data_IF_249699893073
#
_entry.id   IF_249699893073
#
_cell.length_a   1.000
_cell.length_b   1.000
_cell.length_c   1.000
_cell.angle_alpha   90.00
_cell.angle_beta   90.00
_cell.angle_gamma   90.00
#
_symmetry.space_group_name_H-M   'P 1'
#
loop_
_entity.id
_entity.type
_entity.pdbx_description
1 polymer ?
#
# COMPACT_ATOMS: atom_id res chain seq x y z
N UNK A 1 16.43 32.74 13.98
CA UNK A 1 15.81 31.89 15.42
C UNK A 1 15.92 30.61 15.18
N UNK A 2 15.79 30.25 13.71
CA UNK A 2 15.35 28.54 14.11
C UNK A 2 16.69 27.90 14.04
N UNK A 3 18.11 28.45 14.15
CA UNK A 3 19.32 27.94 14.64
C UNK A 3 19.40 26.58 15.58
N UNK A 4 18.89 27.67 16.96
CA UNK A 4 18.40 27.02 18.25
C UNK A 4 17.96 26.01 18.55
N UNK A 5 16.87 25.84 17.24
CA UNK A 5 15.73 24.95 17.66
C UNK A 5 16.30 23.80 17.17
N UNK A 6 17.34 23.07 16.49
CA UNK A 6 17.68 21.68 16.41
C UNK A 6 18.13 21.13 17.59
N UNK A 7 17.74 19.92 18.09
CA UNK A 7 16.81 18.93 17.31
C UNK A 7 15.32 19.18 17.13
N UNK A 8 14.73 19.79 18.18
CA UNK A 8 13.04 19.69 18.05
C UNK A 8 12.31 19.57 17.00
N UNK A 9 12.79 21.20 15.92
CA UNK A 9 12.89 21.49 14.84
C UNK A 9 12.91 20.94 13.58
N UNK A 10 12.51 19.80 12.87
CA UNK A 10 12.64 19.72 11.57
C UNK A 10 11.88 20.03 10.78
N UNK A 11 12.53 20.16 8.99
CA UNK A 11 11.68 20.36 8.07
C UNK A 11 11.36 18.73 7.40
N UNK A 12 10.19 18.52 6.94
CA UNK A 12 9.85 17.73 6.24
C UNK A 12 8.64 18.05 4.81
N UNK A 13 9.26 16.94 3.72
CA UNK A 13 7.82 17.09 3.40
C UNK A 13 6.25 16.27 3.32
N UNK A 14 5.34 16.99 3.17
CA UNK A 14 3.81 16.24 3.16
C UNK A 14 3.42 16.12 1.40
N UNK A 15 4.80 15.89 0.62
CA UNK A 15 3.79 15.55 -0.86
C UNK A 15 3.71 13.99 -0.75
N UNK A 16 2.40 13.27 -1.85
CA UNK A 16 2.49 12.14 -1.33
C UNK A 16 2.50 12.03 -3.32
N UNK A 17 2.70 10.67 -3.74
CA UNK A 17 2.15 10.20 -5.43
C UNK A 17 0.69 10.28 -5.20
N UNK A 18 -0.03 10.40 -6.36
CA UNK A 18 -1.36 10.48 -7.04
C UNK A 18 -0.96 9.86 -7.82
N UNK A 19 -1.79 8.48 -7.88
CA UNK A 19 -2.43 7.48 -8.70
C UNK A 19 -2.92 8.47 -10.22
N UNK A 20 -2.56 7.82 -11.32
CA UNK A 20 -3.49 7.87 -12.38
C UNK A 20 -4.86 8.35 -12.73
N UNK A 21 -6.03 7.84 -11.30
CA UNK A 21 -6.98 8.07 -10.79
C UNK A 21 -7.22 9.18 -9.99
N UNK A 22 -5.95 10.50 -9.63
CA UNK A 22 -5.97 11.15 -8.48
C UNK A 22 -6.30 10.84 -7.28
N UNK A 23 -6.22 9.23 -6.97
CA UNK A 23 -6.04 8.86 -5.85
C UNK A 23 -4.88 8.44 -5.10
N UNK A 24 -4.88 8.80 -3.59
CA UNK A 24 -3.49 9.37 -3.02
C UNK A 24 -3.38 8.13 -2.30
N UNK A 25 -2.51 7.00 -2.91
CA UNK A 25 -2.38 5.27 -2.18
C UNK A 25 -0.81 5.09 -1.74
N UNK A 26 -0.33 6.19 -2.61
CA UNK A 26 1.56 5.86 -2.57
C UNK A 26 2.04 7.24 -1.65
N UNK A 27 3.38 6.90 -0.51
CA UNK A 27 3.97 7.86 0.20
C UNK A 27 4.73 8.34 -1.14
N UNK A 28 6.24 9.48 -0.70
CA UNK A 28 6.72 9.60 -1.11
C UNK A 28 7.77 9.77 -0.16
N UNK A 29 8.93 8.86 0.45
CA UNK A 29 9.19 9.15 1.70
C UNK A 29 11.08 10.13 1.50
N UNK A 30 10.43 10.40 0.40
CA UNK A 30 11.86 11.55 0.00
C UNK A 30 11.80 12.40 -0.65
N UNK A 31 11.71 13.67 -0.82
CA UNK A 31 11.60 14.51 -1.76
C UNK A 31 13.39 14.76 -2.56
N UNK A 32 13.51 14.86 -3.70
CA UNK A 32 14.89 15.65 -3.96
C UNK A 32 14.21 17.62 -4.09
N UNK A 33 15.01 18.43 -3.29
CA UNK A 33 14.48 20.33 -4.00
C UNK A 33 15.69 20.78 -3.60
N UNK A 34 15.51 22.05 -3.75
CA UNK A 34 16.56 23.17 -3.64
C UNK A 34 16.53 23.90 -3.44
N UNK A 35 17.40 24.67 -2.57
CA UNK A 35 18.01 25.93 -2.13
C UNK A 35 17.34 26.80 -2.85
N UNK A 36 17.08 27.99 -2.19
CA UNK A 36 16.90 29.85 -2.73
C UNK A 36 18.38 29.94 -3.52
N UNK A 37 19.55 29.21 -2.96
CA UNK A 37 20.80 29.38 -3.35
C UNK A 37 20.98 28.63 -4.28
N UNK A 38 20.37 27.67 -4.89
CA UNK A 38 20.35 26.34 -5.95
C UNK A 38 21.23 25.54 -5.54
N UNK A 39 21.18 25.33 -3.85
CA UNK A 39 22.05 23.59 -3.07
C UNK A 39 21.21 22.46 -3.17
N UNK A 40 21.22 21.82 -4.19
CA UNK A 40 20.10 20.36 -4.13
C UNK A 40 20.52 20.31 -2.50
N UNK A 41 19.30 19.56 -2.08
CA UNK A 41 18.86 19.01 -1.10
C UNK A 41 17.72 17.78 -0.97
N UNK A 42 18.07 16.46 -0.07
CA UNK A 42 17.33 15.79 -0.09
C UNK A 42 16.48 16.25 1.30
N UNK A 43 14.58 16.07 1.38
CA UNK A 43 13.98 16.47 2.42
C UNK A 43 13.67 15.04 2.62
N UNK A 44 13.69 14.62 3.77
CA UNK A 44 12.39 13.39 3.99
C UNK A 44 10.92 13.88 4.46
N UNK A 45 10.61 12.78 4.32
CA UNK A 45 8.88 13.08 4.59
C UNK A 45 8.21 12.97 5.56
N UNK A 46 7.57 13.83 6.03
CA UNK A 46 6.63 13.70 7.62
C UNK A 46 6.76 12.10 8.04
N UNK A 47 6.65 11.01 7.56
CA UNK A 47 5.91 9.83 7.97
C UNK A 47 7.49 9.28 8.21
N UNK A 48 8.38 9.68 7.60
CA UNK A 48 9.33 9.39 7.82
C UNK A 48 10.32 9.56 8.64
N UNK A 49 10.04 10.75 8.97
CA UNK A 49 10.92 11.41 10.03
C UNK A 49 9.82 11.30 11.65
N UNK A 50 8.58 10.80 11.77
CA UNK A 50 8.07 10.94 12.61
C UNK A 50 8.04 9.22 13.10
N UNK A 51 8.00 7.98 12.11
CA UNK A 51 8.90 6.74 12.03
C UNK A 51 10.27 7.14 12.89
N UNK A 52 10.99 7.61 12.61
CA UNK A 52 12.52 7.10 13.03
C UNK A 52 12.64 8.09 14.53
N UNK A 53 11.49 9.27 14.59
CA UNK A 53 11.61 9.56 16.13
C UNK A 53 11.53 8.48 17.14
N UNK A 54 10.02 8.14 16.56
CA UNK A 54 9.07 6.70 17.64
C UNK A 54 10.47 5.66 17.57
N UNK A 55 11.06 5.65 16.47
CA UNK A 55 12.33 4.28 16.76
C UNK A 55 13.28 4.81 17.53
N UNK A 56 13.89 6.22 17.96
CA UNK A 56 14.83 6.56 18.52
C UNK A 56 16.14 6.72 17.23
N UNK A 57 15.64 6.78 16.50
CA UNK A 57 16.86 7.41 15.36
C UNK A 57 16.96 8.72 14.98
N UNK A 58 17.70 9.49 14.66
CA UNK A 58 18.22 10.89 14.68
C UNK A 58 17.89 11.17 12.93
N UNK A 59 17.26 12.47 13.10
CA UNK A 59 17.14 13.60 11.70
C UNK A 59 18.77 13.13 11.10
N UNK A 60 19.79 12.94 11.46
CA UNK A 60 20.93 13.58 10.74
C UNK A 60 21.23 11.94 10.17
N UNK A 61 21.00 10.97 10.83
CA UNK A 61 20.95 9.53 10.26
C UNK A 61 20.09 9.26 9.13
N UNK A 62 19.20 10.01 9.17
CA UNK A 62 17.57 10.03 8.20
C UNK A 62 18.43 10.76 6.90
N UNK A 63 19.35 11.37 7.14
CA UNK A 63 19.88 12.82 5.85
C UNK A 63 20.63 11.96 5.65
N UNK A 64 21.77 11.45 6.34
CA UNK A 64 22.97 11.10 6.09
C UNK A 64 22.62 9.45 4.91
N UNK A 65 21.90 8.59 5.28
CA UNK A 65 21.05 7.89 4.47
C UNK A 65 20.67 8.32 3.22
N UNK A 66 19.65 9.48 3.26
CA UNK A 66 19.31 10.24 2.09
C UNK A 66 20.24 10.71 0.61
N UNK A 67 21.23 10.83 1.49
CA UNK A 67 22.49 11.95 0.60
C UNK A 67 22.57 11.15 -0.66
N UNK A 68 22.66 10.16 -1.05
CA UNK A 68 22.91 9.48 -2.66
C UNK A 68 21.75 9.74 -3.16
N UNK A 69 20.26 9.94 -2.22
CA UNK A 69 19.06 11.07 -3.46
C UNK A 69 19.14 12.05 -3.74
N UNK A 70 20.43 12.56 -3.37
CA UNK A 70 20.42 14.35 -3.57
C UNK A 70 20.68 14.60 -4.99
N UNK A 71 20.01 15.51 -5.73
CA UNK A 71 20.38 15.41 -6.79
C UNK A 71 21.78 15.68 -7.18
N UNK A 72 22.48 15.92 -8.47
CA UNK A 72 23.96 16.62 -9.18
C UNK A 72 23.24 18.19 -8.89
N UNK A 73 22.22 18.53 -9.33
CA UNK A 73 22.42 20.26 -9.37
C UNK A 73 20.67 20.08 -9.67
N UNK A 74 20.05 21.32 -10.22
CA UNK A 74 19.00 22.24 -9.46
C UNK A 74 18.00 22.32 -11.39
N UNK A 75 18.98 21.90 -12.27
CA UNK A 75 18.42 22.03 -13.63
C UNK A 75 18.93 21.08 -14.18
N UNK A 76 19.02 20.15 -13.90
CA UNK A 76 18.91 18.64 -14.64
C UNK A 76 17.84 18.25 -14.42
N UNK A 77 16.88 17.23 -15.34
CA UNK A 77 16.35 16.39 -15.06
C UNK A 77 16.91 15.55 -13.73
N UNK A 78 16.22 15.17 -12.68
CA UNK A 78 16.53 14.45 -11.67
C UNK A 78 16.40 12.41 -11.90
N UNK A 79 17.30 11.85 -11.88
CA UNK A 79 17.21 10.57 -11.86
C UNK A 79 17.59 9.99 -10.38
N UNK A 80 16.78 9.52 -10.11
CA UNK A 80 16.70 8.79 -9.02
C UNK A 80 17.78 7.43 -8.99
N UNK A 81 18.52 7.35 -8.11
CA UNK A 81 19.21 5.98 -7.72
C UNK A 81 18.30 4.85 -7.73
N UNK A 82 18.74 3.58 -8.66
CA UNK A 82 17.61 2.54 -8.66
C UNK A 82 18.14 1.40 -7.71
N UNK A 83 18.86 1.43 -6.98
CA UNK A 83 19.60 0.64 -5.48
C UNK A 83 18.38 1.03 -4.61
N UNK A 84 18.11 -0.05 -4.01
CA UNK A 84 17.50 0.05 -3.13
C UNK A 84 18.16 0.90 -1.36
N UNK A 85 17.32 1.27 -0.48
CA UNK A 85 18.15 1.60 1.03
C UNK A 85 18.09 0.77 1.56
N UNK A 86 18.91 -0.32 1.96
CA UNK A 86 19.06 -1.73 2.59
C UNK A 86 18.44 -1.50 4.08
N UNK A 87 18.74 -0.58 4.91
CA UNK A 87 18.08 -0.28 5.83
C UNK A 87 18.21 1.09 6.40
N UNK A 88 16.95 1.56 6.47
CA UNK A 88 16.68 2.81 7.14
C UNK A 88 16.08 2.93 8.72
N UNK A 89 16.68 3.09 10.10
CA UNK A 89 16.42 3.54 11.18
C UNK A 89 15.39 2.17 11.43
N UNK A 90 15.58 0.85 10.83
CA UNK A 90 14.65 -0.20 11.55
C UNK A 90 13.63 -0.61 10.15
N UNK A 91 13.66 0.44 9.47
CA UNK A 91 12.98 -0.02 8.47
C UNK A 91 13.58 -1.11 7.69
N UNK A 92 13.19 -2.38 7.12
CA UNK A 92 13.45 -2.74 5.95
C UNK A 92 13.35 -2.55 4.86
N UNK A 93 14.58 -3.03 3.87
CA UNK A 93 15.24 -2.59 2.59
C UNK A 93 13.92 -1.45 1.70
N UNK A 94 13.69 -0.05 1.76
CA UNK A 94 12.61 0.41 0.70
C UNK A 94 13.41 0.61 -0.80
N UNK A 95 12.47 0.22 -1.46
CA UNK A 95 12.73 0.36 -2.95
C UNK A 95 12.61 1.88 -3.52
N UNK A 96 13.22 2.33 -4.56
CA UNK A 96 13.64 3.28 -4.86
C UNK A 96 12.67 3.61 -6.30
N UNK A 97 12.32 2.76 -6.70
CA UNK A 97 11.21 2.56 -7.74
C UNK A 97 9.41 3.29 -7.47
N UNK A 98 9.71 4.43 -8.04
CA UNK A 98 8.31 5.19 -8.30
C UNK A 98 7.32 4.10 -8.75
N UNK A 99 6.30 3.95 -8.19
CA UNK A 99 4.75 2.65 -8.31
C UNK A 99 5.28 1.76 -7.49
N UNK A 100 6.23 0.84 -7.24
CA UNK A 100 6.16 -0.45 -6.26
C UNK A 100 5.67 -0.40 -5.41
N UNK A 101 4.81 -1.69 -4.98
CA UNK A 101 4.35 -2.17 -3.76
C UNK A 101 4.44 -1.79 -2.95
N UNK A 102 5.68 -1.74 -2.29
CA UNK A 102 6.21 -1.56 -1.36
C UNK A 102 6.38 0.30 -0.63
N UNK A 103 6.02 1.12 -1.80
CA UNK A 103 5.53 2.96 -1.76
C UNK A 103 3.84 2.98 -0.86
N UNK A 104 2.76 1.29 -0.59
CA UNK A 104 1.18 1.97 -0.81
C UNK A 104 1.40 2.02 0.97
N UNK A 105 0.25 3.52 0.90
CA UNK A 105 -0.18 3.47 2.18
C UNK A 105 -1.26 2.63 2.26
N UNK A 106 -1.73 1.48 3.61
CA UNK A 106 -2.37 0.94 4.24
C UNK A 106 -3.66 1.79 4.67
N UNK A 107 -4.69 2.16 4.46
CA UNK A 107 -5.21 2.90 5.04
C UNK A 107 -6.34 2.49 5.65
N UNK A 108 -6.53 2.01 6.73
CA UNK A 108 -6.83 1.38 8.05
C UNK A 108 -8.10 2.40 8.97
N UNK A 109 -7.75 4.00 8.71
CA UNK A 109 -8.48 5.08 9.74
C UNK A 109 -9.13 5.71 8.87
N UNK A 110 -10.69 5.63 9.11
CA UNK A 110 -11.56 6.41 8.55
C UNK A 110 -11.73 7.87 8.73
N UNK A 111 -12.14 8.91 8.04
CA UNK A 111 -12.37 10.07 9.66
C UNK A 111 -13.20 10.27 9.50
N UNK A 112 -14.39 9.98 8.68
CA UNK A 112 -15.82 10.11 9.44
C UNK A 112 -16.92 8.59 9.74
N UNK A 113 -17.13 8.57 10.79
CA UNK A 113 -18.08 8.29 11.51
C UNK A 113 -19.60 8.23 11.16
N UNK A 114 -20.80 7.67 10.32
CA UNK A 114 -21.79 8.42 10.29
C UNK A 114 -21.75 10.01 9.53
N UNK A 115 -21.07 9.70 9.02
CA UNK A 115 -20.81 11.38 8.23
C UNK A 115 -20.62 12.46 9.08
N UNK A 116 -20.06 11.92 10.77
CA UNK A 116 -19.80 12.91 11.38
C UNK A 116 -17.66 12.43 11.81
N UNK A 117 -17.19 13.79 12.08
CA UNK A 117 -15.41 13.27 12.79
C UNK A 117 -15.84 12.76 14.33
N UNK A 118 -15.36 11.68 14.10
CA UNK A 118 -15.25 10.65 15.50
C UNK A 118 -14.49 11.36 16.31
N UNK A 119 -15.02 12.06 17.38
CA UNK A 119 -13.85 11.97 19.35
C UNK A 119 -12.71 11.38 19.28
N UNK A 120 -12.89 9.83 18.79
CA UNK A 120 -11.85 8.68 18.96
C UNK A 120 -12.16 7.52 18.12
N UNK A 121 -11.35 7.46 17.55
CA UNK A 121 -11.74 6.10 16.40
C UNK A 121 -10.97 4.57 16.62
N UNK A 122 -11.62 3.60 17.17
CA UNK A 122 -10.53 2.63 17.50
C UNK A 122 -10.39 2.23 15.91
N UNK A 123 -9.03 1.17 15.77
CA UNK A 123 -8.71 0.39 14.70
C UNK A 123 -8.62 -1.44 15.44
N UNK A 124 -8.25 -2.06 14.23
CA UNK A 124 -8.09 -3.81 14.56
C UNK A 124 -6.63 -3.88 14.94
N UNK A 125 -6.08 -3.00 16.00
CA UNK A 125 -5.00 -2.52 16.08
C UNK A 125 -4.61 -1.88 17.29
N UNK A 126 -5.18 -0.93 17.07
CA UNK A 126 -5.41 0.25 19.18
C UNK A 126 -7.22 1.34 18.97
N UNK A 127 -7.34 0.56 20.03
CA UNK A 127 -8.57 0.90 20.68
C UNK A 127 -8.83 2.49 20.27
N UNK A 128 -7.58 3.55 20.62
CA UNK A 128 -7.81 4.70 20.49
C UNK A 128 -6.75 5.33 19.10
N UNK A 129 -6.99 4.83 18.38
CA UNK A 129 -5.75 4.68 16.92
C UNK A 129 -5.62 6.21 16.17
N UNK A 130 -7.06 6.81 16.28
CA UNK A 130 -7.10 8.17 16.05
C UNK A 130 -8.00 9.04 17.08
N UNK A 131 -7.80 10.15 17.48
CA UNK A 131 -8.75 11.25 18.20
C UNK A 131 -7.93 12.57 17.76
N UNK A 132 -9.29 13.12 17.84
CA UNK A 132 -9.68 14.37 17.11
C UNK A 132 -10.02 15.37 17.84
N UNK A 133 -9.23 16.00 17.92
CA UNK A 133 -9.11 17.46 18.64
C UNK A 133 -9.32 18.62 18.31
N UNK A 134 -10.36 19.64 19.00
CA UNK A 134 -10.34 21.47 18.03
C UNK A 134 -9.29 21.76 18.84
N UNK A 135 -8.62 22.40 18.04
CA UNK A 135 -7.34 23.89 18.24
C UNK A 135 -8.03 24.30 19.32
N UNK A 136 -9.15 25.33 18.74
CA UNK A 136 -9.48 26.08 19.59
C UNK A 136 -10.04 25.77 21.57
N UNK A 137 -10.00 24.86 21.76
CA UNK A 137 -10.29 23.51 22.94
C UNK A 137 -8.76 23.47 23.66
N UNK A 138 -8.23 23.74 22.65
CA UNK A 138 -6.66 23.41 23.18
C UNK A 138 -6.01 24.33 23.53
N UNK A 139 -6.02 25.40 23.52
CA UNK A 139 -5.41 27.05 23.47
C UNK A 139 -6.34 28.16 24.24
N UNK A 140 -7.67 27.63 24.42
CA UNK A 140 -8.48 28.29 24.88
C UNK A 140 -8.15 28.55 26.41
N UNK A 141 -8.80 29.86 27.20
CA UNK A 141 -8.49 29.63 28.99
C UNK A 141 -8.70 29.12 29.33
N UNK A 142 -9.19 27.96 28.99
CA UNK A 142 -9.71 26.69 30.05
C UNK A 142 -9.18 25.29 28.81
N UNK A 143 -8.30 25.21 28.71
CA UNK A 143 -7.84 23.87 27.83
C UNK A 143 -8.92 22.76 28.26
N UNK A 144 -9.46 22.09 27.08
CA UNK A 144 -9.86 20.35 27.09
C UNK A 144 -8.79 19.63 27.96
N UNK A 145 -9.10 19.55 29.03
CA UNK A 145 -8.34 18.69 29.31
C UNK A 145 -8.07 17.20 29.79
N UNK A 146 -9.13 16.77 28.93
CA UNK A 146 -9.43 15.06 28.97
C UNK A 146 -8.92 14.93 27.27
N UNK A 147 -9.05 16.04 26.12
CA UNK A 147 -7.95 16.02 25.18
C UNK A 147 -6.61 15.89 25.01
N UNK A 148 -6.19 16.78 26.04
CA UNK A 148 -4.79 17.23 26.58
C UNK A 148 -3.92 15.78 27.10
N UNK A 149 -4.87 14.73 27.56
CA UNK A 149 -4.44 13.70 28.47
C UNK A 149 -4.10 12.69 27.17
N UNK A 150 -5.04 12.69 26.22
CA UNK A 150 -5.32 11.82 25.22
C UNK A 150 -3.83 11.91 24.15
N UNK A 151 -3.56 13.41 24.08
CA UNK A 151 -2.40 13.86 23.02
C UNK A 151 -1.23 13.20 23.96
N UNK A 152 -1.57 12.91 25.09
CA UNK A 152 0.46 13.38 25.61
C UNK A 152 0.81 11.95 25.41
N UNK A 153 2.39 11.70 24.60
CA UNK A 153 2.41 10.52 24.35
C UNK A 153 2.07 9.77 22.86
N UNK A 154 1.58 10.60 22.09
CA UNK A 154 1.03 10.59 20.77
C UNK A 154 1.72 11.09 19.95
N UNK A 155 1.88 10.56 18.75
CA UNK A 155 1.72 11.74 17.40
C UNK A 155 0.49 12.63 17.16
N UNK A 156 1.26 14.23 17.53
CA UNK A 156 0.30 14.88 16.88
C UNK A 156 0.06 15.73 16.01
N UNK A 157 -0.90 15.99 14.50
CA UNK A 157 -0.32 16.59 13.80
C UNK A 157 -1.73 17.83 14.03
N UNK A 158 -1.28 18.92 13.56
CA UNK A 158 -1.93 20.02 13.36
C UNK A 158 -2.14 20.23 12.47
N UNK A 159 -3.79 19.96 11.83
CA UNK A 159 -4.38 20.80 10.20
C UNK A 159 -5.77 20.91 10.52
N UNK A 160 -6.04 20.99 8.75
CA UNK A 160 -7.40 21.18 8.96
C UNK A 160 -8.06 19.96 9.16
N UNK A 161 -8.94 19.77 9.46
CA UNK A 161 -9.76 18.19 9.61
C UNK A 161 -11.31 18.28 9.00
N UNK A 162 -11.22 19.19 8.07
CA UNK A 162 -12.67 19.95 7.20
C UNK A 162 -12.93 19.84 5.82
N UNK A 163 -13.92 19.69 4.98
CA UNK A 163 -13.92 19.56 3.52
C UNK A 163 -13.63 21.17 3.04
N UNK A 164 -14.55 21.85 3.71
CA UNK A 164 -14.31 23.60 3.01
C UNK A 164 -13.03 23.76 3.23
N UNK A 165 -11.58 23.47 4.00
CA UNK A 165 -10.90 23.90 4.07
C UNK A 165 -9.31 23.82 2.70
N UNK A 166 -10.00 23.57 1.60
CA UNK A 166 -9.55 22.99 0.26
C UNK A 166 -8.58 21.95 0.15
N UNK A 167 -7.78 21.60 1.64
CA UNK A 167 -6.81 20.61 1.46
C UNK A 167 -7.53 19.06 1.66
N UNK A 168 -8.53 18.92 0.60
CA UNK A 168 -8.69 17.49 0.35
C UNK A 168 -8.52 16.80 -0.69
N UNK A 169 -8.68 15.14 -0.50
CA UNK A 169 -7.84 14.25 -1.75
C UNK A 169 -8.90 12.93 -1.52
N UNK A 170 -8.60 12.96 -2.71
CA UNK A 170 -9.56 11.18 -2.85
C UNK A 170 -8.42 10.30 -2.49
N UNK A 171 -9.14 9.66 -1.52
CA UNK A 171 -8.32 8.33 -0.74
C UNK A 171 -9.03 7.54 -0.90
N UNK A 172 -8.42 5.67 -0.74
CA UNK A 172 -9.57 4.67 -1.12
C UNK A 172 -10.80 4.46 -0.07
N UNK A 173 -10.47 5.33 1.14
CA UNK A 173 -12.00 5.44 2.00
C UNK A 173 -12.32 6.65 1.47
N UNK A 174 -12.26 7.14 0.79
CA UNK A 174 -12.83 8.17 -0.07
C UNK A 174 -12.59 9.23 0.21
N UNK A 175 -13.16 10.90 -0.06
CA UNK A 175 -12.72 11.94 0.15
C UNK A 175 -11.84 11.88 1.59
N UNK A 176 -10.57 12.64 1.71
CA UNK A 176 -10.15 13.00 3.18
C UNK A 176 -9.17 14.37 3.19
N UNK A 177 -9.23 14.60 4.34
CA UNK A 177 -8.07 15.96 4.14
C UNK A 177 -7.05 15.58 4.45
N UNK A 178 -5.73 16.40 4.02
CA UNK A 178 -4.54 16.07 3.55
C UNK A 178 -3.86 15.71 5.15
N UNK A 179 -4.24 16.34 6.41
CA UNK A 179 -3.88 15.82 7.93
C UNK A 179 -4.37 15.13 8.30
N UNK A 180 -5.00 14.24 7.80
CA UNK A 180 -5.52 12.96 8.34
C UNK A 180 -4.65 11.85 7.30
N UNK A 181 -4.67 12.11 6.27
CA UNK A 181 -3.89 11.39 5.10
C UNK A 181 -2.70 11.18 6.07
N UNK A 182 -1.75 12.22 6.34
CA UNK A 182 -0.55 12.00 6.74
C UNK A 182 -0.52 11.02 8.66
N UNK A 183 -1.48 11.35 8.74
CA UNK A 183 -1.59 9.91 10.06
C UNK A 183 -1.95 8.71 9.51
N UNK A 184 -2.96 8.61 8.50
CA UNK A 184 -2.89 7.48 7.75
C UNK A 184 -1.63 6.88 7.16
N UNK A 185 -0.59 7.96 6.29
CA UNK A 185 0.67 7.23 6.39
C UNK A 185 1.60 7.06 7.55
N UNK A 186 2.13 7.89 7.94
CA UNK A 186 2.19 7.25 9.70
C UNK A 186 2.16 5.79 10.29
N UNK A 187 0.44 5.73 10.53
CA UNK A 187 0.14 4.86 11.27
C UNK A 187 0.51 3.38 10.04
N UNK A 188 0.25 3.82 8.80
CA UNK A 188 0.86 2.58 7.84
C UNK A 188 2.14 2.13 8.02
N UNK A 189 2.99 3.30 8.15
CA UNK A 189 4.55 3.12 8.17
C UNK A 189 5.05 2.55 9.61
N UNK A 190 4.51 3.02 10.39
CA UNK A 190 5.11 2.38 11.75
C UNK A 190 4.65 1.01 12.28
N UNK A 191 3.50 0.48 11.97
CA UNK A 191 2.72 -0.58 12.17
C UNK A 191 2.71 -2.12 10.85
N UNK A 192 2.68 -1.23 9.38
CA UNK A 192 2.84 -2.29 9.09
C UNK A 192 4.45 -2.16 7.84
N UNK A 193 4.64 -1.15 8.03
CA UNK A 193 6.52 -1.17 7.73
C UNK A 193 5.96 -0.51 6.03
N UNK A 194 6.75 -1.84 5.26
CA UNK A 194 6.26 -1.31 3.88
C UNK A 194 5.62 -3.29 3.72
N UNK A 195 5.43 -2.54 2.39
CA UNK A 195 4.25 -3.82 1.92
C UNK A 195 5.26 -4.96 1.12
N UNK A 196 5.71 -6.20 1.87
CA UNK A 196 6.96 -7.28 0.55
C UNK A 196 5.58 -8.22 0.19
N UNK A 197 6.31 -8.53 -1.13
CA UNK A 197 5.93 -9.71 -1.41
C UNK A 197 6.59 -10.80 -1.52
N UNK A 198 5.88 -11.91 -1.62
CA UNK A 198 6.62 -13.31 -0.78
C UNK A 198 7.61 -13.34 -1.40
N UNK A 199 8.96 -13.81 -0.54
CA UNK A 199 10.28 -14.54 -1.22
C UNK A 199 9.86 -14.93 -2.49
N UNK A 200 10.68 -14.78 -3.45
CA UNK A 200 10.32 -15.67 -5.18
C UNK A 200 10.30 -17.40 -4.50
N UNK A 201 11.06 -18.07 -4.07
CA UNK A 201 10.96 -18.86 -3.25
C UNK A 201 9.93 -19.73 -3.22
N UNK A 202 9.17 -18.90 -2.38
CA UNK A 202 7.87 -19.39 -1.53
C UNK A 202 6.50 -18.92 -2.32
N UNK A 203 6.73 -17.77 -3.72
CA UNK A 203 5.87 -18.08 -4.24
C UNK A 203 5.90 -18.86 -5.46
N UNK A 204 6.95 -19.49 -5.87
CA UNK A 204 7.17 -20.31 -6.46
C UNK A 204 7.10 -21.82 -5.79
N UNK A 205 7.32 -22.29 -5.01
CA UNK A 205 6.47 -23.24 -4.12
C UNK A 205 5.12 -23.35 -3.94
N UNK A 206 4.54 -22.39 -3.70
CA UNK A 206 2.97 -22.04 -3.64
C UNK A 206 2.29 -22.15 -4.89
N UNK A 207 2.79 -21.65 -6.08
CA UNK A 207 2.59 -21.59 -7.42
C UNK A 207 2.57 -23.04 -7.88
N UNK A 208 3.56 -24.01 -7.60
CA UNK A 208 3.79 -25.34 -8.07
C UNK A 208 2.94 -25.95 -7.50
N UNK A 209 2.77 -25.67 -6.28
CA UNK A 209 1.78 -26.50 -5.11
C UNK A 209 0.21 -26.84 -5.83
N UNK A 210 0.15 -25.39 -5.95
CA UNK A 210 -1.15 -25.15 -6.84
C UNK A 210 -1.41 -26.05 -8.31
N UNK A 211 -0.97 -25.79 -8.84
CA UNK A 211 -0.74 -26.56 -10.22
C UNK A 211 -0.63 -28.39 -9.88
N UNK A 212 -0.14 -28.62 -9.24
CA UNK A 212 -0.41 -30.02 -8.77
C UNK A 212 -1.32 -30.46 -8.09
N UNK A 213 -2.28 -29.31 -7.54
CA UNK A 213 -3.60 -29.34 -6.79
C UNK A 213 -4.40 -29.58 -7.80
N UNK A 214 -4.54 -28.49 -8.66
CA UNK A 214 -5.45 -28.46 -9.46
C UNK A 214 -4.93 -29.58 -10.88
N UNK A 215 -4.03 -29.81 -11.26
CA UNK A 215 -3.65 -31.29 -12.09
C UNK A 215 -4.73 -32.88 -11.46
N UNK A 216 -4.25 -32.79 -10.28
CA UNK A 216 -4.70 -33.89 -9.47
C UNK A 216 -6.16 -33.92 -9.53
N UNK A 217 -7.02 -32.94 -9.00
CA UNK A 217 -8.35 -32.37 -9.14
C UNK A 217 -8.87 -32.69 -10.60
N UNK A 218 -7.89 -32.32 -11.77
CA UNK A 218 -8.59 -32.71 -13.14
C UNK A 218 -8.31 -33.85 -13.08
N UNK A 219 -7.25 -34.54 -12.93
CA UNK A 219 -7.06 -35.99 -13.62
C UNK A 219 -7.92 -37.06 -12.93
N UNK A 220 -8.34 -36.64 -11.73
CA UNK A 220 -9.25 -37.44 -10.99
C UNK A 220 -11.02 -37.42 -11.47
N UNK A 221 -11.35 -35.90 -11.12
CA UNK A 221 -12.32 -35.63 -11.70
C UNK A 221 -13.04 -35.39 -13.49
N UNK A 222 -14.57 -35.45 -13.81
CA UNK A 222 -14.62 -35.25 -15.08
C UNK A 222 -14.39 -33.95 -15.36
N UNK A 223 -13.89 -33.40 -16.85
CA UNK A 223 -13.99 -31.98 -16.86
C UNK A 223 -14.79 -30.69 -16.64
N UNK A 224 -16.07 -31.57 -16.15
CA UNK A 224 -17.19 -30.56 -16.09
C UNK A 224 -16.83 -30.33 -13.87
N UNK A 225 -16.91 -31.42 -13.74
CA UNK A 225 -16.58 -31.44 -11.96
C UNK A 225 -15.25 -31.02 -11.36
N UNK A 226 -14.18 -31.46 -12.46
CA UNK A 226 -13.12 -30.51 -11.58
C UNK A 226 -12.90 -29.18 -12.19
N UNK A 227 -13.64 -28.32 -12.55
CA UNK A 227 -13.91 -26.84 -13.43
C UNK A 227 -14.86 -26.92 -12.47
N UNK A 228 -16.04 -26.67 -11.29
CA UNK A 228 -16.42 -26.64 -10.72
C UNK A 228 -16.16 -26.80 -9.14
N UNK A 229 -14.89 -27.91 -8.69
CA UNK A 229 -14.42 -27.98 -7.82
C UNK A 229 -13.06 -26.80 -7.17
N UNK A 230 -12.40 -27.07 -8.69
CA UNK A 230 -11.55 -26.21 -8.92
C UNK A 230 -11.84 -24.24 -8.50
N UNK A 231 -12.78 -24.41 -9.00
CA UNK A 231 -13.59 -22.91 -9.08
C UNK A 231 -13.92 -22.33 -7.50
N UNK A 232 -15.23 -23.47 -6.78
CA UNK A 232 -15.14 -23.47 -5.55
C UNK A 232 -13.63 -23.80 -4.45
N UNK A 233 -12.49 -24.27 -4.90
CA UNK A 233 -11.44 -24.37 -4.26
C UNK A 233 -10.68 -22.68 -3.90
N UNK A 234 -10.94 -22.27 -5.20
CA UNK A 234 -10.57 -20.54 -5.67
C UNK A 234 -11.07 -19.82 -4.30
N UNK A 235 -12.62 -19.64 -5.05
CA UNK A 235 -13.51 -18.93 -4.08
C UNK A 235 -13.11 -19.31 -2.48
N UNK A 236 -13.66 -20.56 -2.23
CA UNK A 236 -13.75 -20.54 -0.61
C UNK A 236 -12.37 -20.94 0.15
N UNK A 237 -11.48 -21.22 -0.66
CA UNK A 237 -10.00 -21.38 0.41
C UNK A 237 -9.16 -20.26 -0.39
N UNK A 238 -9.03 -19.88 -1.53
CA UNK A 238 -7.70 -19.43 -2.08
C UNK A 238 -7.57 -17.54 -1.62
N UNK A 239 -9.65 -17.45 -2.05
CA UNK A 239 -9.55 -16.05 -1.45
C UNK A 239 -9.72 -15.59 0.05
N UNK A 240 -10.22 -15.91 0.65
CA UNK A 240 -10.01 -15.60 2.41
C UNK A 240 -8.95 -16.48 2.84
N UNK A 241 -8.27 -16.68 2.22
CA UNK A 241 -6.29 -16.82 2.84
C UNK A 241 -5.60 -15.71 2.00
N UNK A 242 -6.16 -15.45 0.79
CA UNK A 242 -5.52 -14.00 0.48
C UNK A 242 -5.91 -13.15 1.18
N UNK A 243 -7.43 -12.80 1.39
CA UNK A 243 -7.30 -11.69 2.51
C UNK A 243 -6.97 -11.30 3.36
N UNK A 244 -6.83 -12.80 4.41
CA UNK A 244 -5.69 -13.05 5.38
C UNK A 244 -4.78 -12.57 5.00
N UNK A 245 -4.17 -12.77 4.34
CA UNK A 245 -2.18 -12.51 3.97
C UNK A 245 -2.07 -11.05 3.50
N UNK A 246 -3.50 -10.59 3.13
CA UNK A 246 -3.28 -9.05 2.57
C UNK A 246 -3.64 -8.17 4.08
N UNK A 247 -4.14 -8.75 5.15
CA UNK A 247 -4.41 -7.73 6.65
C UNK A 247 -2.85 -7.68 6.91
N UNK A 248 -1.94 -8.85 7.04
CA UNK A 248 -0.34 -8.68 7.13
C UNK A 248 0.72 -8.21 6.36
N UNK A 249 0.10 -7.18 4.86
CA UNK A 249 0.71 -6.52 4.14
C UNK A 249 1.22 -7.72 3.45
N UNK A 250 0.76 -8.70 3.14
CA UNK A 250 1.54 -9.12 2.08
C UNK A 250 0.53 -9.88 0.81
N UNK A 251 1.36 -9.28 -0.14
CA UNK A 251 0.63 -9.56 -1.54
C UNK A 251 0.79 -11.02 -2.38
N UNK A 252 -0.22 -11.71 -2.53
CA UNK A 252 -0.18 -12.87 -2.97
C UNK A 252 -0.63 -12.33 -5.27
N UNK A 253 0.23 -13.13 -5.35
CA UNK A 253 0.31 -13.06 -7.23
C UNK A 253 -0.20 -14.15 -7.64
N UNK A 254 -0.78 -15.16 -7.10
CA UNK A 254 -1.26 -16.46 -7.88
C UNK A 254 -2.01 -16.75 -8.64
N UNK A 255 -3.18 -15.43 -8.68
CA UNK A 255 -4.39 -15.37 -9.15
C UNK A 255 -4.69 -15.49 -10.91
N UNK A 256 -3.05 -14.93 -11.34
CA UNK A 256 -2.32 -15.11 -12.76
C UNK A 256 -2.19 -16.25 -13.40
N UNK A 257 -1.65 -17.23 -12.75
CA UNK A 257 -1.33 -18.32 -13.21
C UNK A 257 -2.37 -19.10 -13.63
N UNK A 258 -3.71 -18.85 -12.13
CA UNK A 258 -4.70 -19.97 -11.73
C UNK A 258 -5.64 -19.35 -13.05
N UNK A 259 -5.45 -18.22 -13.55
CA UNK A 259 -6.95 -17.71 -14.34
C UNK A 259 -6.14 -18.43 -15.94
N UNK A 260 -4.75 -18.19 -15.86
CA UNK A 260 -4.44 -18.78 -17.16
C UNK A 260 -4.33 -20.22 -17.54
N UNK A 261 -4.36 -20.89 -16.64
CA UNK A 261 -5.05 -22.80 -16.96
C UNK A 261 -6.39 -22.89 -16.86
N UNK A 262 -7.38 -22.05 -16.08
CA UNK A 262 -8.65 -22.09 -16.51
C UNK A 262 -9.28 -21.89 -18.29
N UNK A 263 -8.40 -20.78 -18.45
CA UNK A 263 -8.50 -20.12 -20.18
C UNK A 263 -7.96 -21.29 -20.95
N UNK A 264 -7.05 -21.61 -20.67
CA UNK A 264 -6.17 -22.31 -21.47
C UNK A 264 -6.73 -23.55 -21.64
N UNK A 265 -7.89 -23.99 -20.45
CA UNK A 265 -8.46 -25.76 -20.62
C UNK A 265 -9.76 -25.27 -21.05
N UNK A 266 -10.69 -24.00 -21.24
CA UNK A 266 -11.67 -23.59 -21.69
C UNK A 266 -11.40 -23.90 -23.26
N UNK A 267 -10.48 -23.22 -23.66
CA UNK A 267 -10.05 -23.15 -24.98
C UNK A 267 -9.65 -24.57 -25.58
N UNK A 268 -9.31 -25.76 -24.76
CA UNK A 268 -9.03 -26.94 -25.50
C UNK A 268 -10.09 -27.79 -25.68
N UNK A 269 -11.06 -27.53 -24.79
CA UNK A 269 -12.09 -28.39 -24.23
C UNK A 269 -13.00 -27.96 -25.56
N UNK A 270 -13.05 -26.14 -25.70
CA UNK A 270 -13.66 -25.86 -27.09
C UNK A 270 -13.16 -26.45 -28.33
N UNK A 271 -11.80 -26.82 -28.43
CA UNK A 271 -11.39 -27.15 -29.95
C UNK A 271 -11.57 -28.66 -30.30
N UNK A 272 -11.20 -29.88 -29.11
CA UNK A 272 -12.08 -30.85 -29.36
C UNK A 272 -13.59 -31.38 -29.71
N UNK A 273 -14.43 -30.43 -29.19
CA UNK A 273 -16.15 -30.27 -29.55
C UNK A 273 -15.98 -29.94 -30.52
N UNK A 274 -15.10 -28.85 -30.94
CA UNK A 274 -15.27 -28.56 -32.73
C UNK A 274 -14.61 -29.72 -33.95
N UNK A 275 -13.60 -30.25 -33.41
CA UNK A 275 -12.77 -31.66 -34.16
C UNK A 275 -13.85 -32.47 -34.07
N UNK A 276 -14.17 -33.23 -33.39
CA UNK A 276 -15.60 -33.98 -32.91
C UNK A 276 -17.06 -33.79 -33.88
N UNK A 277 -17.27 -32.05 -34.23
CA UNK A 277 -18.19 -31.81 -34.92
C UNK A 277 -18.40 -31.94 -36.52
N UNK A 278 -16.81 -31.58 -36.53
CA UNK A 278 -16.44 -31.56 -37.44
C UNK A 278 -15.90 -33.12 -38.42
N UNK A 279 -15.34 -33.65 -37.40
CA UNK A 279 -15.60 -35.57 -38.27
C UNK A 279 -16.93 -36.20 -38.23
N UNK A 280 -17.92 -35.99 -37.08
CA UNK A 280 -19.13 -36.37 -36.89
C UNK A 280 -19.88 -35.52 -38.64
N UNK A 281 -19.59 -33.82 -39.17
CA UNK A 281 -19.97 -33.78 -40.57
C UNK A 281 -19.50 -34.27 -41.22
N UNK A 282 -18.24 -35.04 -41.27
CA UNK A 282 -17.59 -35.53 -42.37
C UNK A 282 -18.22 -36.74 -42.91
N UNK A 283 -18.58 -37.73 -42.20
CA UNK A 283 -19.23 -39.11 -42.03
C UNK A 283 -20.45 -39.07 -42.57
N UNK A 284 -21.20 -37.98 -42.77
CA UNK A 284 -22.35 -38.29 -43.34
C UNK A 284 -22.16 -37.99 -44.57
N UNK A 285 -21.17 -37.29 -45.30
CA UNK A 285 -21.05 -36.91 -46.80
C UNK A 285 -20.62 -37.71 -47.70
N UNK A 286 -20.24 -39.22 -46.96
CA UNK A 286 -19.57 -40.42 -47.74
C UNK A 286 -20.55 -41.70 -47.78
N UNK A 287 -21.97 -40.97 -47.18
CA UNK A 287 -22.74 -42.57 -47.63
C UNK A 287 -24.12 -42.59 -48.32
N UNK A 288 -24.08 -41.46 -49.70
CA UNK A 288 -24.64 -40.83 -50.22
C UNK A 288 -23.89 -40.66 -51.49
N UNK A 289 -23.38 -41.78 -51.81
CA UNK A 289 -23.10 -41.88 -53.50
C UNK A 289 -22.88 -43.57 -53.81
#
# INVERSE_FOLDING_TARGET
MVAHSAPYLQWASAHFYRAEDQVVRRWQLWQHACTSDKQPQVIPSIELLAMAEVQGCSANEIQEKLKPFRPKNCEDKYEAPSEPIEELCGLPSISTKIRDINQRILYTMPWLKDKRLPLVMPTEADEEALTVCSAINVIGSKPDEDCLKRLTNRIVVIGGSYRDGGDVHLTPLDEMPGSLIIINAIHSLLHYGKIEPLPSWVNFLLTALLIIIMSVLFARFSSFWGMVLSGVFIIIIMLPVSMYLFREAVWLYFILPLIVVQIYRIASDFDERREQRNLGSGGLKNQIY
#
